data_IF_849211436965
#
_entry.id   IF_849211436965
#
_cell.length_a   1.000
_cell.length_b   1.000
_cell.length_c   1.000
_cell.angle_alpha   90.00
_cell.angle_beta   90.00
_cell.angle_gamma   90.00
#
_symmetry.space_group_name_H-M   'P 1'
#
loop_
_entity.id
_entity.type
_entity.pdbx_description
1 polymer ?
#
# COMPACT_ATOMS: atom_id res chain seq x y z
N UNK A 1 22.93 17.05 22.92
CA UNK A 1 21.87 17.51 22.34
C UNK A 1 21.76 15.42 21.77
N UNK A 2 21.39 14.50 22.15
CA UNK A 2 21.44 13.22 21.96
C UNK A 2 20.28 13.10 20.80
N UNK A 3 20.54 12.04 19.55
CA UNK A 3 20.05 12.32 18.24
C UNK A 3 18.95 10.49 18.33
N UNK A 4 18.07 11.19 18.18
CA UNK A 4 16.97 9.92 17.90
C UNK A 4 17.38 8.56 17.36
N UNK A 5 18.07 8.98 16.72
CA UNK A 5 18.84 7.77 15.65
C UNK A 5 20.38 8.01 15.72
N UNK A 6 21.39 6.96 16.73
CA UNK A 6 22.51 6.99 16.57
C UNK A 6 23.78 7.13 15.62
N UNK A 7 24.50 7.62 15.78
CA UNK A 7 25.47 7.77 14.63
C UNK A 7 25.75 6.43 13.65
N UNK A 8 26.05 5.10 14.40
CA UNK A 8 26.20 3.76 14.09
C UNK A 8 25.29 2.94 13.77
N UNK A 9 24.17 3.93 13.78
CA UNK A 9 22.72 2.82 13.50
C UNK A 9 22.83 2.94 11.85
N UNK A 10 22.25 2.01 11.31
CA UNK A 10 22.10 2.11 9.99
C UNK A 10 20.88 1.03 9.57
N UNK A 11 19.86 1.13 10.12
CA UNK A 11 18.99 0.23 10.03
C UNK A 11 18.13 0.47 11.34
N UNK A 12 16.78 0.63 11.73
CA UNK A 12 15.59 1.01 12.57
C UNK A 12 13.96 0.58 12.24
N UNK A 13 13.48 -0.13 12.61
CA UNK A 13 11.51 -0.07 12.76
C UNK A 13 11.58 1.44 12.66
N UNK A 14 10.49 1.39 12.59
CA UNK A 14 9.97 3.20 12.25
C UNK A 14 8.83 3.08 13.86
N UNK A 15 8.83 1.97 14.55
CA UNK A 15 8.39 2.22 15.77
C UNK A 15 9.43 2.06 16.59
N UNK A 16 10.30 1.57 16.27
CA UNK A 16 11.46 1.56 17.11
C UNK A 16 11.93 3.24 17.55
N UNK A 17 11.92 3.87 16.21
CA UNK A 17 11.96 5.07 15.79
C UNK A 17 11.43 6.30 17.36
N UNK A 18 10.22 5.29 17.21
CA UNK A 18 9.02 5.99 17.89
C UNK A 18 9.11 5.56 19.40
N UNK A 19 9.44 4.93 19.60
CA UNK A 19 9.92 4.49 21.14
C UNK A 19 11.14 5.07 21.78
N UNK A 20 12.23 5.37 20.63
CA UNK A 20 13.53 5.97 20.90
C UNK A 20 13.40 7.32 21.44
N UNK A 21 12.27 8.31 20.20
CA UNK A 21 11.49 9.42 20.59
C UNK A 21 10.91 9.92 21.96
N UNK A 22 9.95 8.75 22.27
CA UNK A 22 9.40 8.44 23.44
C UNK A 22 9.76 8.75 24.64
N UNK A 23 11.37 7.93 24.22
CA UNK A 23 12.06 7.64 26.01
C UNK A 23 13.32 9.24 26.49
N UNK A 24 12.51 10.31 25.59
CA UNK A 24 13.57 11.37 25.72
C UNK A 24 12.96 12.31 26.50
N UNK A 25 12.83 12.40 28.15
CA UNK A 25 12.47 13.64 29.07
C UNK A 25 12.14 14.86 28.62
N UNK A 26 13.15 15.30 27.75
CA UNK A 26 13.32 16.80 27.58
C UNK A 26 13.44 17.28 25.69
N UNK A 27 12.05 16.48 25.89
CA UNK A 27 11.30 16.40 24.36
C UNK A 27 9.20 16.28 24.43
N UNK A 28 8.94 17.38 24.52
CA UNK A 28 7.33 17.20 24.76
C UNK A 28 7.23 17.01 23.47
N UNK A 29 7.22 16.91 22.38
CA UNK A 29 7.21 16.33 21.23
C UNK A 29 6.54 14.85 21.57
N UNK A 30 4.83 15.27 21.55
CA UNK A 30 3.99 14.17 22.29
C UNK A 30 3.96 13.38 21.02
N UNK A 31 3.68 11.74 21.29
CA UNK A 31 3.26 10.92 20.63
C UNK A 31 2.43 11.40 19.58
N UNK A 32 2.19 12.61 18.92
CA UNK A 32 1.59 12.87 17.75
C UNK A 32 2.53 11.74 16.46
N UNK A 33 1.60 10.91 16.21
CA UNK A 33 2.22 9.75 14.80
C UNK A 33 2.15 10.86 13.85
N UNK A 34 1.51 11.88 13.67
CA UNK A 34 1.45 12.54 12.32
C UNK A 34 3.15 13.38 12.32
N UNK A 35 3.51 14.10 13.44
CA UNK A 35 4.78 14.90 13.88
C UNK A 35 5.35 13.85 13.48
N UNK A 36 5.91 12.31 13.78
CA UNK A 36 6.92 11.43 13.22
C UNK A 36 6.64 11.34 11.05
N UNK A 37 5.35 11.27 11.40
CA UNK A 37 5.35 10.78 9.86
C UNK A 37 6.16 11.96 9.07
N UNK A 38 5.62 12.89 9.24
CA UNK A 38 6.50 14.30 8.62
C UNK A 38 8.05 14.63 8.85
N UNK A 39 8.26 13.80 9.93
CA UNK A 39 9.97 13.85 10.31
C UNK A 39 10.41 12.29 9.30
N UNK A 40 9.88 11.43 9.26
CA UNK A 40 9.91 10.50 8.70
C UNK A 40 10.12 10.63 6.98
N UNK A 41 9.04 11.54 6.35
CA UNK A 41 8.71 12.09 5.40
C UNK A 41 10.17 13.09 4.96
N UNK A 42 10.39 14.02 6.09
CA UNK A 42 11.33 15.01 5.31
C UNK A 42 12.90 14.79 5.65
N UNK A 43 12.79 13.30 6.67
CA UNK A 43 14.19 12.28 6.56
C UNK A 43 14.53 11.64 5.12
N UNK A 44 13.32 11.19 4.34
CA UNK A 44 13.27 10.35 3.32
C UNK A 44 13.71 11.60 2.35
N UNK A 45 13.29 12.68 2.31
CA UNK A 45 13.58 14.00 1.31
C UNK A 45 14.73 14.43 1.55
N UNK A 46 15.08 14.47 2.16
CA UNK A 46 17.04 15.23 2.86
C UNK A 46 17.70 13.96 2.48
N UNK A 47 17.48 12.67 1.51
CA UNK A 47 18.46 11.64 1.58
C UNK A 47 18.86 11.01 3.04
N UNK A 48 18.16 11.33 3.82
CA UNK A 48 18.98 10.76 5.48
C UNK A 48 18.60 9.13 5.64
N UNK A 49 17.52 9.14 5.19
CA UNK A 49 16.80 7.52 4.93
C UNK A 49 16.18 7.40 4.00
N UNK A 50 15.87 6.18 3.54
CA UNK A 50 15.51 5.16 2.46
C UNK A 50 13.98 4.42 3.05
N UNK A 51 13.01 4.81 2.73
CA UNK A 51 11.95 3.98 3.89
C UNK A 51 11.12 2.87 3.41
N UNK A 52 11.11 1.35 3.91
CA UNK A 52 11.15 0.49 3.14
C UNK A 52 9.89 -0.24 4.07
N UNK A 53 9.11 -0.74 3.48
CA UNK A 53 7.76 -1.57 3.93
C UNK A 53 7.93 -3.34 3.39
N UNK A 54 8.26 -3.46 4.95
CA UNK A 54 8.54 -5.30 4.50
C UNK A 54 6.88 -6.10 4.02
N UNK A 55 5.99 -5.54 4.05
CA UNK A 55 4.68 -5.36 3.50
C UNK A 55 4.47 -5.75 2.06
N UNK A 56 4.66 -5.09 1.34
CA UNK A 56 4.92 -4.13 0.41
C UNK A 56 6.04 -4.86 -0.92
N UNK A 57 7.08 -4.66 -0.05
CA UNK A 57 8.38 -5.36 -0.25
C UNK A 57 9.59 -4.37 -1.27
N UNK A 58 9.05 -3.29 -1.18
CA UNK A 58 9.37 -2.20 -1.88
C UNK A 58 9.80 -1.02 -1.04
N UNK A 59 11.18 -0.57 -1.03
CA UNK A 59 11.74 0.64 -0.82
C UNK A 59 11.34 2.31 -1.50
N UNK A 60 11.51 3.47 -1.15
CA UNK A 60 10.69 4.42 -1.25
C UNK A 60 12.00 5.25 -0.41
N UNK A 61 12.12 6.35 -1.58
CA UNK A 61 13.31 7.50 -1.89
C UNK A 61 12.79 8.71 -1.89
N UNK A 62 13.58 9.69 -1.82
CA UNK A 62 13.34 11.09 -2.51
C UNK A 62 12.26 11.37 -3.62
N UNK A 63 12.74 11.14 -4.23
CA UNK A 63 12.40 10.53 -5.95
C UNK A 63 11.36 9.63 -6.32
N UNK A 64 10.92 8.71 -5.13
CA UNK A 64 9.97 7.78 -5.81
C UNK A 64 9.05 7.60 -4.18
N UNK A 65 8.73 8.66 -3.35
CA UNK A 65 8.02 8.70 -1.52
C UNK A 65 6.65 7.81 -2.22
N UNK A 66 6.65 7.02 -0.94
CA UNK A 66 5.28 6.26 -0.82
C UNK A 66 3.92 7.21 -0.70
N UNK A 67 2.93 7.05 -1.68
CA UNK A 67 1.79 7.87 -1.18
C UNK A 67 1.46 7.66 0.14
N UNK A 68 1.49 6.87 1.01
CA UNK A 68 1.24 7.23 2.49
C UNK A 68 2.71 6.68 3.67
N UNK A 69 2.58 6.95 4.85
CA UNK A 69 3.59 6.61 5.74
C UNK A 69 3.38 6.58 6.55
N UNK A 70 3.68 4.54 6.65
CA UNK A 70 2.84 4.31 7.87
C UNK A 70 4.09 3.97 8.78
N UNK A 71 3.70 3.77 9.92
CA UNK A 71 4.32 3.65 11.82
C UNK A 71 4.12 2.25 12.01
N UNK A 72 4.87 1.08 12.44
CA UNK A 72 4.83 0.42 12.77
C UNK A 72 6.55 -0.40 12.54
N UNK A 73 6.36 -1.77 13.19
CA UNK A 73 7.13 -2.95 12.84
C UNK A 73 7.89 -3.15 11.58
N UNK A 74 6.82 -3.66 10.76
CA UNK A 74 6.87 -3.69 9.06
C UNK A 74 7.25 -2.35 8.17
N UNK A 75 7.51 -1.18 8.98
CA UNK A 75 7.94 -0.41 8.10
C UNK A 75 9.47 -0.05 8.89
N UNK A 76 10.35 -0.32 7.89
CA UNK A 76 11.74 -0.16 8.51
C UNK A 76 12.63 1.33 7.63
N UNK A 77 13.50 2.08 8.20
CA UNK A 77 14.40 3.19 7.70
C UNK A 77 15.48 2.33 7.71
N UNK A 78 16.23 2.67 6.40
CA UNK A 78 17.67 2.48 6.22
C UNK A 78 18.45 3.87 5.61
N UNK A 79 19.79 3.63 6.51
CA UNK A 79 20.83 4.83 6.06
C UNK A 79 20.94 4.42 4.65
N UNK A 80 20.99 5.09 3.71
CA UNK A 80 20.76 4.87 2.35
C UNK A 80 22.36 4.15 1.93
N UNK A 81 23.77 4.19 2.56
CA UNK A 81 24.46 2.92 2.18
C UNK A 81 24.26 1.80 2.29
N UNK A 82 23.37 1.25 3.31
CA UNK A 82 22.98 0.23 3.52
C UNK A 82 21.86 -0.29 3.18
N UNK A 83 21.00 0.58 2.25
CA UNK A 83 20.03 0.34 1.66
C UNK A 83 20.68 0.02 0.32
N UNK A 84 21.53 0.37 -0.16
CA UNK A 84 22.75 0.22 -1.40
C UNK A 84 23.28 -1.42 -1.16
N UNK A 85 23.62 -1.58 0.06
CA UNK A 85 24.23 -2.67 0.32
C UNK A 85 23.32 -3.88 0.30
N UNK A 86 22.61 -3.88 0.60
CA UNK A 86 21.16 -4.51 0.45
C UNK A 86 20.57 -4.82 -0.50
N UNK A 87 20.60 -4.11 -1.91
CA UNK A 87 20.02 -3.91 -2.83
C UNK A 87 18.87 -3.59 -2.78
N UNK A 88 18.19 -2.89 -2.18
CA UNK A 88 16.67 -2.75 -1.85
C UNK A 88 15.71 -2.23 -2.98
N UNK A 89 14.62 -2.61 -3.46
CA UNK A 89 14.26 -2.43 -4.78
C UNK A 89 13.24 -1.00 -5.23
N UNK A 90 14.29 -0.02 -5.01
CA UNK A 90 13.34 1.06 -5.10
C UNK A 90 12.36 1.29 -5.72
N UNK A 91 11.08 1.42 -6.06
CA UNK A 91 9.81 1.41 -6.16
C UNK A 91 9.93 3.10 -7.47
N UNK A 92 10.00 2.72 -9.00
CA UNK A 92 10.05 3.57 -9.50
C UNK A 92 11.78 3.25 -10.50
N UNK A 93 12.69 2.97 -9.41
CA UNK A 93 14.35 3.35 -9.71
C UNK A 93 14.94 1.82 -10.20
N UNK A 94 14.13 0.85 -9.47
CA UNK A 94 14.62 -0.89 -9.79
C UNK A 94 14.69 -1.27 -11.02
N UNK A 95 16.27 -1.56 -11.33
CA UNK A 95 16.95 -2.58 -12.67
C UNK A 95 17.29 -3.89 -12.08
N UNK A 96 16.72 -5.00 -12.89
CA UNK A 96 16.94 -5.86 -12.53
C UNK A 96 18.95 -6.06 -12.63
N UNK A 97 19.34 -6.90 -12.04
CA UNK A 97 21.11 -6.60 -12.20
C UNK A 97 21.11 -7.38 -13.74
N UNK A 98 22.13 -6.27 -13.93
CA UNK A 98 23.10 -6.85 -15.51
C UNK A 98 23.48 -8.14 -15.74
N UNK A 99 22.97 -9.00 -16.48
CA UNK A 99 24.27 -10.16 -16.87
C UNK A 99 25.43 -10.09 -16.84
N UNK A 100 26.36 -10.45 -15.47
CA UNK A 100 27.63 -9.97 -15.35
C UNK A 100 28.57 -10.81 -16.47
N UNK A 101 29.18 -10.25 -17.18
CA UNK A 101 30.06 -10.96 -18.25
C UNK A 101 31.32 -11.75 -17.83
N UNK A 102 31.00 -12.77 -16.94
CA UNK A 102 31.82 -13.70 -16.74
C UNK A 102 33.05 -13.93 -17.51
N UNK A 103 34.45 -13.57 -17.76
CA UNK A 103 35.58 -14.41 -18.13
C UNK A 103 35.99 -15.29 -17.99
N UNK A 104 36.45 -16.33 -18.52
CA UNK A 104 37.24 -17.12 -18.81
C UNK A 104 37.32 -18.50 -19.32
N UNK A 105 37.91 -19.13 -20.59
CA UNK A 105 38.05 -19.82 -21.10
C UNK A 105 37.66 -19.92 -22.34
N UNK A 106 38.89 -20.13 -23.36
CA UNK A 106 39.45 -20.20 -24.47
C UNK A 106 38.17 -21.76 -25.05
N UNK A 107 37.99 -21.76 -25.91
CA UNK A 107 37.84 -22.76 -26.97
C UNK A 107 36.75 -23.05 -28.04
N UNK A 108 36.43 -23.07 -29.45
CA UNK A 108 35.89 -23.55 -29.90
C UNK A 108 34.69 -23.32 -30.70
N UNK A 109 34.56 -22.60 -31.46
CA UNK A 109 33.36 -22.68 -32.64
C UNK A 109 32.88 -23.97 -32.69
N UNK A 110 30.90 -23.92 -32.69
CA UNK A 110 30.60 -24.60 -33.60
C UNK A 110 28.86 -24.16 -33.71
N UNK A 111 28.00 -23.67 -34.87
CA UNK A 111 26.99 -23.47 -34.58
C UNK A 111 25.54 -25.02 -34.42
N UNK A 112 24.91 -24.56 -33.54
CA UNK A 112 23.80 -25.13 -33.60
C UNK A 112 22.72 -24.95 -32.24
N UNK A 113 22.58 -24.21 -31.60
CA UNK A 113 20.86 -23.85 -30.95
C UNK A 113 20.34 -22.59 -30.71
N UNK A 114 19.80 -21.98 -31.88
CA UNK A 114 18.74 -21.04 -31.70
C UNK A 114 18.23 -20.63 -30.58
N UNK A 115 18.59 -19.83 -29.89
CA UNK A 115 17.48 -19.04 -28.72
C UNK A 115 16.03 -19.02 -29.21
N UNK A 116 14.97 -18.90 -28.34
CA UNK A 116 14.11 -18.85 -28.12
C UNK A 116 13.74 -17.26 -28.65
N UNK A 117 13.08 -16.46 -29.78
CA UNK A 117 12.86 -15.17 -29.80
C UNK A 117 12.27 -14.37 -29.17
N UNK A 118 12.46 -14.68 -27.84
CA UNK A 118 11.30 -13.72 -26.86
C UNK A 118 11.93 -13.02 -26.01
N UNK A 119 13.72 -12.37 -26.21
CA UNK A 119 14.06 -11.70 -25.49
C UNK A 119 15.08 -10.33 -26.26
N UNK A 120 14.21 -9.49 -27.16
CA UNK A 120 14.96 -8.85 -27.89
C UNK A 120 13.80 -7.93 -28.62
N UNK A 121 12.99 -7.42 -27.85
CA UNK A 121 11.73 -6.13 -28.36
C UNK A 121 11.65 -5.20 -26.72
N UNK A 122 11.83 -4.15 -27.24
CA UNK A 122 11.96 -2.72 -26.17
C UNK A 122 12.90 -2.45 -25.25
N UNK A 123 14.11 -2.09 -25.93
CA UNK A 123 14.62 -0.80 -25.93
C UNK A 123 13.48 0.22 -26.46
N UNK A 124 12.67 1.11 -25.57
CA UNK A 124 12.09 1.80 -25.97
C UNK A 124 10.67 1.31 -26.37
N UNK A 125 9.96 1.28 -25.38
CA UNK A 125 8.32 1.07 -25.06
C UNK A 125 7.46 0.21 -23.66
N UNK A 126 6.40 1.09 -23.85
CA UNK A 126 5.28 0.79 -22.91
C UNK A 126 5.31 -0.81 -21.95
N UNK A 127 6.31 -0.87 -21.25
CA UNK A 127 6.01 -1.61 -20.10
C UNK A 127 4.29 -1.91 -19.24
N UNK A 128 3.73 -2.80 -19.53
CA UNK A 128 2.23 -2.86 -19.14
C UNK A 128 2.58 -2.92 -17.83
N UNK A 129 1.40 -1.77 -17.65
CA UNK A 129 1.76 -1.45 -15.92
C UNK A 129 1.09 -2.66 -15.01
N UNK A 130 1.95 -2.93 -13.97
CA UNK A 130 1.32 -4.29 -12.72
C UNK A 130 0.28 -3.79 -12.01
N UNK A 131 -0.38 -2.40 -11.55
CA UNK A 131 -1.43 -2.26 -11.28
C UNK A 131 -1.93 -0.88 -11.54
N UNK A 132 -3.33 -0.87 -11.49
CA UNK A 132 -3.61 0.54 -12.18
C UNK A 132 -4.40 0.59 -10.67
N UNK A 133 -4.42 2.17 -11.05
CA UNK A 133 -4.91 3.20 -9.62
C UNK A 133 -5.70 4.14 -9.96
N UNK A 134 -6.67 4.38 -9.23
CA UNK A 134 -7.58 5.52 -9.29
C UNK A 134 -8.09 6.05 -8.02
N UNK A 135 -8.29 7.72 -7.69
CA UNK A 135 -8.89 8.22 -6.79
C UNK A 135 -10.27 9.21 -6.62
N UNK A 136 -10.39 9.26 -5.52
CA UNK A 136 -11.83 10.29 -5.39
C UNK A 136 -12.74 9.50 -4.73
N UNK A 137 -14.48 10.17 -5.28
CA UNK A 137 -15.79 8.90 -5.04
C UNK A 137 -15.41 7.71 -5.23
N UNK A 138 -15.84 7.09 -4.91
CA UNK A 138 -16.27 5.22 -5.38
C UNK A 138 -16.56 5.68 -7.16
N UNK A 139 -17.20 6.03 -7.62
CA UNK A 139 -17.43 6.42 -8.92
C UNK A 139 -16.67 6.95 -9.74
N UNK A 140 -15.61 8.15 -9.49
CA UNK A 140 -14.76 8.39 -10.18
C UNK A 140 -13.17 7.82 -10.06
N UNK A 141 -13.08 7.04 -8.90
CA UNK A 141 -12.35 5.89 -8.81
C UNK A 141 -12.02 4.42 -9.71
N UNK A 142 -13.65 4.39 -9.72
CA UNK A 142 -13.48 3.12 -11.01
C UNK A 142 -13.76 3.85 -12.22
N UNK A 143 -13.73 4.64 -12.46
CA UNK A 143 -14.14 5.12 -13.64
C UNK A 143 -12.24 5.02 -14.40
N UNK A 144 -11.53 5.28 -13.22
CA UNK A 144 -10.31 6.31 -13.57
C UNK A 144 -9.55 4.45 -13.33
N UNK A 145 -9.55 3.84 -12.85
CA UNK A 145 -9.07 2.98 -12.90
C UNK A 145 -9.45 1.79 -14.20
N UNK A 146 -10.37 1.94 -14.90
CA UNK A 146 -11.25 1.06 -16.03
C UNK A 146 -10.50 2.16 -16.88
N UNK A 147 -10.71 2.95 -17.17
CA UNK A 147 -9.67 3.97 -18.58
C UNK A 147 -8.31 3.37 -18.37
N UNK A 148 -7.80 3.62 -17.10
CA UNK A 148 -6.20 3.36 -17.46
C UNK A 148 -6.45 1.44 -18.13
N UNK A 149 -7.15 1.48 -17.57
CA UNK A 149 -7.42 -0.61 -17.94
C UNK A 149 -7.40 -0.66 -19.76
N UNK A 150 -8.43 0.26 -20.12
CA UNK A 150 -8.67 0.42 -21.44
C UNK A 150 -7.40 1.37 -22.17
N UNK A 151 -6.38 1.82 -21.68
CA UNK A 151 -5.23 2.53 -22.12
C UNK A 151 -4.33 1.41 -22.44
N UNK A 152 -4.36 0.60 -21.05
CA UNK A 152 -2.91 -0.74 -21.80
C UNK A 152 -3.86 -2.18 -21.91
N UNK A 153 -4.62 -2.23 -22.80
CA UNK A 153 -5.07 -3.32 -23.40
C UNK A 153 -5.52 -4.49 -22.20
N UNK A 154 -5.89 -4.26 -21.13
CA UNK A 154 -6.16 -4.64 -20.45
C UNK A 154 -7.53 -5.71 -20.76
N UNK A 155 -6.94 -7.46 -20.41
CA UNK A 155 -8.63 -8.03 -20.36
C UNK A 155 -9.41 -7.99 -19.97
N UNK A 156 -8.82 -8.59 -18.08
CA UNK A 156 -9.20 -8.57 -16.64
C UNK A 156 -8.94 -8.50 -15.54
N UNK A 157 -9.32 -8.23 -14.90
CA UNK A 157 -8.54 -7.89 -13.20
C UNK A 157 -8.85 -9.10 -12.13
N UNK A 158 -8.49 -9.55 -11.63
CA UNK A 158 -8.23 -10.10 -10.69
C UNK A 158 -8.22 -9.87 -9.19
N UNK A 159 -7.85 -8.83 -8.88
CA UNK A 159 -7.85 -8.44 -7.44
C UNK A 159 -8.18 -6.68 -7.32
N UNK A 160 -8.97 -6.84 -6.24
CA UNK A 160 -9.14 -4.99 -6.19
C UNK A 160 -8.83 -4.55 -4.46
N UNK A 161 -8.05 -3.59 -4.78
CA UNK A 161 -7.69 -3.32 -3.27
C UNK A 161 -8.27 -2.01 -2.95
N UNK A 162 -9.19 -1.72 -2.37
CA UNK A 162 -10.12 -0.35 -1.69
C UNK A 162 -8.97 -0.03 -0.81
N UNK A 163 -8.22 1.08 -0.79
CA UNK A 163 -8.58 1.94 0.53
C UNK A 163 -8.91 3.29 1.15
N UNK A 164 -8.99 3.59 2.29
CA UNK A 164 -9.22 4.85 2.71
C UNK A 164 -8.43 5.27 3.94
N UNK A 165 -8.55 6.46 4.38
CA UNK A 165 -7.50 7.07 5.84
C UNK A 165 -8.02 8.14 6.03
N UNK A 166 -7.69 8.67 7.26
CA UNK A 166 -8.37 10.01 7.84
C UNK A 166 -8.61 10.25 9.33
N UNK A 167 -9.18 11.39 9.47
CA UNK A 167 -8.94 11.90 10.97
C UNK A 167 -10.41 11.98 11.26
N UNK A 168 -11.27 12.05 10.26
CA UNK A 168 -12.52 13.43 10.37
C UNK A 168 -13.74 11.96 10.69
N UNK A 169 -15.09 12.47 11.15
CA UNK A 169 -16.13 11.72 11.32
C UNK A 169 -16.59 11.00 10.24
N UNK A 170 -16.32 11.59 8.83
CA UNK A 170 -17.11 10.99 7.62
C UNK A 170 -16.05 9.60 7.65
N UNK A 171 -14.60 9.43 7.86
CA UNK A 171 -13.92 8.64 7.65
C UNK A 171 -14.74 6.69 8.83
N UNK A 172 -14.74 7.69 10.05
CA UNK A 172 -15.69 6.52 10.86
C UNK A 172 -17.22 6.02 9.91
N UNK A 173 -18.01 7.19 9.26
CA UNK A 173 -19.19 6.81 8.89
C UNK A 173 -19.20 5.79 7.42
N UNK A 174 -17.76 6.24 6.70
CA UNK A 174 -17.23 5.58 5.91
C UNK A 174 -17.28 4.16 6.27
N UNK A 175 -16.07 3.72 7.48
CA UNK A 175 -15.81 2.25 8.15
C UNK A 175 -17.51 1.52 8.29
N UNK A 176 -17.81 2.19 8.66
CA UNK A 176 -19.46 2.21 9.32
C UNK A 176 -20.18 1.68 8.13
N UNK A 177 -19.98 1.90 7.11
CA UNK A 177 -20.47 1.99 6.14
C UNK A 177 -20.01 0.63 4.72
N UNK A 178 -18.51 0.94 4.90
CA UNK A 178 -17.88 -0.66 4.21
C UNK A 178 -18.57 -1.94 4.76
N UNK A 179 -18.15 -2.05 5.95
CA UNK A 179 -18.67 -3.26 6.83
C UNK A 179 -20.65 -3.77 6.57
N UNK A 180 -21.09 -2.48 5.97
CA UNK A 180 -22.52 -2.83 5.47
C UNK A 180 -22.51 -2.89 3.71
N UNK A 181 -21.75 -3.06 3.02
CA UNK A 181 -21.47 -2.89 1.87
C UNK A 181 -20.42 -3.97 1.53
N UNK A 182 -19.81 -4.83 2.28
CA UNK A 182 -19.04 -5.81 2.04
C UNK A 182 -20.01 -7.28 1.21
N UNK A 183 -20.69 -7.42 2.48
CA UNK A 183 -21.87 -8.67 2.15
C UNK A 183 -22.28 -8.64 0.38
N UNK A 184 -22.84 -7.32 0.26
CA UNK A 184 -23.51 -7.04 -1.07
C UNK A 184 -22.41 -7.02 -2.05
N UNK A 185 -21.24 -6.90 -2.00
CA UNK A 185 -20.37 -6.94 -2.79
C UNK A 185 -20.02 -8.40 -3.76
N UNK A 186 -20.75 -9.36 -3.39
CA UNK A 186 -21.16 -10.64 -4.17
C UNK A 186 -20.05 -11.63 -3.56
N UNK A 187 -20.31 -12.73 -4.26
CA UNK A 187 -19.07 -14.04 -4.42
C UNK A 187 -17.46 -13.21 -4.25
N UNK A 188 -16.87 -12.98 -3.79
CA UNK A 188 -15.52 -13.06 -3.53
C UNK A 188 -14.76 -13.34 -2.14
N UNK A 189 -13.95 -13.58 -2.04
CA UNK A 189 -12.66 -13.73 -0.72
C UNK A 189 -12.01 -12.03 -0.72
N UNK A 190 -12.61 -12.05 0.78
CA UNK A 190 -12.01 -10.74 1.53
C UNK A 190 -11.34 -10.30 2.67
N UNK A 191 -10.14 -9.97 1.79
CA UNK A 191 -8.82 -9.29 3.23
C UNK A 191 -9.25 -8.39 3.55
N UNK A 192 -9.06 -7.99 4.74
CA UNK A 192 -9.20 -6.56 5.72
C UNK A 192 -8.54 -6.28 6.29
N UNK A 193 -7.43 -5.08 6.26
CA UNK A 193 -6.95 -4.43 7.21
C UNK A 193 -7.25 -3.41 7.91
N UNK A 194 -7.03 -3.10 8.86
CA UNK A 194 -7.86 -2.23 9.78
C UNK A 194 -6.97 -1.60 11.36
N UNK A 195 -6.30 -0.11 11.01
CA UNK A 195 -5.82 0.34 12.15
C UNK A 195 -6.48 1.46 12.47
N UNK A 196 -7.46 1.45 14.13
CA UNK A 196 -7.74 2.40 14.35
C UNK A 196 -7.41 2.96 15.62
N UNK A 197 -7.51 4.09 15.87
CA UNK A 197 -6.85 4.80 16.85
C UNK A 197 -7.82 6.31 17.54
N UNK A 198 -8.44 5.67 18.72
CA UNK A 198 -9.41 6.72 19.03
C UNK A 198 -9.16 7.08 20.16
N UNK A 199 -9.22 8.71 20.48
CA UNK A 199 -8.48 9.31 22.03
C UNK A 199 -9.65 10.20 22.56
N UNK A 200 -10.14 9.72 23.61
CA UNK A 200 -11.02 10.48 24.60
C UNK A 200 -11.40 11.79 24.53
N UNK A 201 -10.35 11.69 25.28
CA UNK A 201 -9.98 12.87 26.09
C UNK A 201 -9.12 13.73 25.82
N UNK A 202 -8.61 14.69 25.90
CA UNK A 202 -8.07 15.94 25.97
C UNK A 202 -6.73 15.30 26.84
N UNK A 203 -5.54 15.58 25.92
CA UNK A 203 -4.26 15.83 27.15
C UNK A 203 -4.90 17.03 28.63
N UNK A 204 -4.31 16.19 29.72
CA UNK A 204 -3.47 14.83 30.38
C UNK A 204 -4.43 13.70 30.22
N UNK A 205 -5.57 13.81 29.69
CA UNK A 205 -6.70 12.14 30.11
C UNK A 205 -6.12 11.38 28.75
N UNK A 206 -5.88 10.13 29.35
CA UNK A 206 -5.37 8.91 29.27
C UNK A 206 -6.35 7.73 28.19
N UNK A 207 -7.49 8.19 28.44
CA UNK A 207 -8.80 7.24 27.62
C UNK A 207 -8.51 7.09 26.14
N UNK A 208 -7.70 5.80 25.63
CA UNK A 208 -7.44 5.79 24.31
C UNK A 208 -7.93 4.39 23.88
N UNK A 209 -8.18 3.89 22.57
CA UNK A 209 -8.46 2.84 22.36
C UNK A 209 -6.93 2.68 20.90
N UNK A 210 -6.76 1.71 20.82
CA UNK A 210 -5.46 1.44 19.46
C UNK A 210 -6.25 -0.14 19.43
N UNK A 211 -6.30 -0.23 18.12
CA UNK A 211 -6.88 -1.67 17.30
C UNK A 211 -6.08 -1.86 15.77
N UNK A 212 -5.60 -2.94 15.96
CA UNK A 212 -4.77 -2.97 14.81
C UNK A 212 -5.67 -4.64 14.16
N UNK A 213 -6.38 -4.91 13.24
CA UNK A 213 -6.51 -6.23 12.91
C UNK A 213 -6.31 -6.04 11.31
N UNK A 214 -5.65 -7.54 11.26
CA UNK A 214 -5.70 -8.29 9.58
C UNK A 214 -6.12 -9.40 9.92
N UNK A 215 -7.29 -10.23 8.42
CA UNK A 215 -7.81 -10.77 8.71
C UNK A 215 -9.18 -11.12 7.46
N UNK A 216 -9.43 -11.90 6.90
CA UNK A 216 -10.90 -12.32 6.42
C UNK A 216 -12.51 -11.39 7.14
N UNK A 217 -13.06 -11.50 5.82
CA UNK A 217 -14.24 -10.78 6.50
C UNK A 217 -15.30 -11.59 7.57
N UNK A 218 -14.76 -12.83 7.62
CA UNK A 218 -15.60 -13.41 8.63
C UNK A 218 -15.06 -13.42 10.65
N UNK A 219 -14.03 -13.03 10.19
CA UNK A 219 -13.20 -12.47 11.16
C UNK A 219 -13.97 -11.23 11.51
N UNK A 220 -13.22 -10.23 10.55
CA UNK A 220 -13.73 -8.82 10.98
C UNK A 220 -15.70 -8.44 11.02
N UNK A 221 -16.43 -9.45 10.78
CA UNK A 221 -17.63 -9.23 10.73
C UNK A 221 -17.97 -8.94 12.37
N UNK A 222 -17.26 -9.66 13.21
CA UNK A 222 -17.19 -9.44 14.90
C UNK A 222 -16.92 -8.59 15.56
N UNK A 223 -15.82 -8.09 14.99
CA UNK A 223 -15.18 -7.07 15.32
C UNK A 223 -15.76 -5.46 15.25
N UNK A 224 -16.41 -5.97 13.67
CA UNK A 224 -17.52 -4.56 13.35
C UNK A 224 -18.22 -3.82 14.52
N UNK A 225 -18.92 -4.83 15.32
CA UNK A 225 -19.75 -4.49 16.33
C UNK A 225 -19.26 -3.39 17.51
N UNK A 226 -17.99 -4.28 17.38
CA UNK A 226 -16.92 -3.34 18.28
C UNK A 226 -16.75 -1.64 17.92
N UNK A 227 -16.10 -1.72 16.65
CA UNK A 227 -15.47 -0.82 16.22
C UNK A 227 -16.97 0.32 15.93
N UNK A 228 -17.57 -0.14 15.39
CA UNK A 228 -19.37 0.82 15.06
C UNK A 228 -19.56 1.48 16.38
N UNK A 229 -19.32 0.68 17.61
CA UNK A 229 -19.60 1.44 18.63
C UNK A 229 -18.80 3.02 19.21
N UNK A 230 -17.61 1.99 18.86
CA UNK A 230 -16.37 3.39 19.46
C UNK A 230 -16.56 4.26 18.73
N UNK A 231 -16.09 4.44 17.05
CA UNK A 231 -16.74 5.31 16.14
C UNK A 231 -17.48 6.33 16.05
N UNK A 232 -18.64 5.49 16.71
CA UNK A 232 -20.23 6.57 17.08
C UNK A 232 -20.09 7.54 18.28
N UNK A 233 -19.30 7.09 19.24
CA UNK A 233 -19.01 8.03 20.39
C UNK A 233 -17.75 9.18 19.91
N UNK A 234 -18.14 10.43 21.02
CA UNK A 234 -17.53 11.41 20.85
C UNK A 234 -15.97 11.65 21.22
N UNK A 235 -14.78 11.75 20.42
CA UNK A 235 -13.38 11.45 20.68
C UNK A 235 -13.03 13.53 19.90
N UNK A 236 -11.97 13.08 20.79
CA UNK A 236 -10.90 14.26 20.76
C UNK A 236 -10.13 13.69 19.69
N UNK A 237 -10.20 13.27 19.29
CA UNK A 237 -9.09 12.71 17.82
C UNK A 237 -9.73 11.23 17.47
N UNK A 238 -9.58 10.83 16.08
CA UNK A 238 -9.72 9.72 15.87
C UNK A 238 -8.75 9.70 14.86
N UNK A 239 -8.39 8.26 14.36
CA UNK A 239 -7.50 7.72 12.88
C UNK A 239 -8.38 6.82 12.42
N UNK A 240 -8.50 6.22 11.52
CA UNK A 240 -8.77 5.47 10.61
C UNK A 240 -7.93 5.03 9.26
N UNK A 241 -7.28 4.04 9.61
CA UNK A 241 -6.59 3.40 8.36
C UNK A 241 -7.22 1.92 7.76
N UNK A 242 -7.80 1.87 6.61
CA UNK A 242 -8.85 0.69 6.18
C UNK A 242 -8.48 1.03 4.96
N UNK A 243 -8.45 -0.98 4.78
CA UNK A 243 -7.50 -1.72 3.80
C UNK A 243 -8.56 -2.43 3.48
N UNK A 244 -9.36 -2.84 2.30
CA UNK A 244 -10.12 -3.87 1.42
C UNK A 244 -9.59 -4.39 0.51
N UNK A 245 -8.76 -5.62 0.55
CA UNK A 245 -8.06 -6.83 -0.61
C UNK A 245 -10.00 -7.43 -1.18
N UNK A 246 -10.20 -7.27 -2.14
CA UNK A 246 -11.14 -7.96 -2.97
C UNK A 246 -10.67 -8.97 -4.18
N UNK A 247 -10.55 -10.71 -3.82
CA UNK A 247 -10.12 -11.07 -4.81
C UNK A 247 -11.05 -11.85 -5.21
N UNK A 248 -11.52 -12.11 -6.43
CA UNK A 248 -12.20 -12.65 -7.06
C UNK A 248 -12.33 -14.05 -7.49
N UNK A 249 -11.06 -14.49 -7.21
CA UNK A 249 -10.83 -15.73 -7.26
C UNK A 249 -10.74 -16.56 -9.08
N UNK A 250 -10.88 -15.60 -9.44
CA UNK A 250 -10.92 -15.65 -11.11
C UNK A 250 -10.96 -14.39 -12.16
N UNK A 251 -10.17 -14.40 -13.24
CA UNK A 251 -10.11 -13.43 -13.99
C UNK A 251 -11.81 -12.53 -14.08
N UNK A 252 -11.31 -11.66 -13.97
CA UNK A 252 -12.63 -10.75 -14.18
C UNK A 252 -12.97 -9.86 -15.26
N UNK A 253 -13.58 -9.46 -16.35
CA UNK A 253 -13.29 -9.04 -17.26
C UNK A 253 -14.00 -7.77 -16.76
N UNK A 254 -13.46 -6.51 -17.74
CA UNK A 254 -13.62 -5.17 -17.43
C UNK A 254 -15.59 -4.61 -17.65
N UNK A 255 -16.14 -5.53 -18.31
CA UNK A 255 -17.49 -5.55 -18.79
C UNK A 255 -18.17 -6.02 -18.18
N UNK A 256 -17.49 -6.96 -17.19
CA UNK A 256 -18.20 -8.05 -15.56
C UNK A 256 -19.19 -7.35 -15.15
N UNK A 257 -20.15 -7.90 -15.04
CA UNK A 257 -21.31 -7.12 -14.09
C UNK A 257 -20.80 -6.78 -12.62
N UNK A 258 -20.16 -8.03 -11.85
CA UNK A 258 -19.79 -7.65 -10.81
C UNK A 258 -18.99 -6.42 -10.53
N UNK A 259 -18.21 -5.59 -11.42
CA UNK A 259 -17.23 -4.55 -11.13
C UNK A 259 -18.02 -3.33 -11.15
N UNK A 260 -19.38 -3.57 -12.03
CA UNK A 260 -20.27 -2.28 -12.09
C UNK A 260 -21.59 -2.40 -10.70
N UNK A 261 -21.37 -3.84 -10.24
CA UNK A 261 -22.05 -3.89 -9.03
C UNK A 261 -21.40 -3.55 -7.55
N UNK A 262 -19.86 -3.72 -7.96
CA UNK A 262 -19.20 -3.36 -6.75
C UNK A 262 -19.51 -1.95 -6.70
N UNK A 263 -18.99 -0.80 -7.86
CA UNK A 263 -19.10 -0.09 -7.55
C UNK A 263 -20.52 0.55 -6.93
N UNK A 264 -21.29 0.44 -7.76
CA UNK A 264 -22.70 0.81 -7.10
C UNK A 264 -23.16 0.47 -5.48
N UNK A 265 -22.32 -0.50 -5.32
CA UNK A 265 -22.71 -0.86 -3.79
C UNK A 265 -22.30 0.40 -3.06
N UNK A 266 -20.40 0.64 -3.64
CA UNK A 266 -19.77 1.58 -2.47
C UNK A 266 -20.33 3.30 -2.90
N UNK A 267 -20.83 3.43 -4.49
CA UNK A 267 -21.81 4.89 -4.34
C UNK A 267 -23.16 5.05 -3.52
N UNK A 268 -23.87 4.05 -3.50
CA UNK A 268 -25.20 3.75 -2.40
C UNK A 268 -24.45 4.27 -1.04
N UNK A 269 -23.69 3.30 -0.76
CA UNK A 269 -23.60 3.22 0.98
C UNK A 269 -22.47 4.54 1.27
N UNK A 270 -22.99 5.23 0.52
CA UNK A 270 -22.04 6.92 0.59
C UNK A 270 -20.44 6.65 0.92
N UNK A 271 -19.83 6.17 0.59
CA UNK A 271 -18.41 5.91 0.87
C UNK A 271 -17.98 7.04 0.52
N UNK A 272 -16.96 7.74 1.36
CA UNK A 272 -15.97 9.08 1.29
C UNK A 272 -14.96 8.58 -0.05
N UNK A 273 -14.16 9.11 -0.28
CA UNK A 273 -13.00 9.55 -1.06
C UNK A 273 -12.21 7.94 -0.81
N UNK A 274 -12.21 7.63 -1.68
CA UNK A 274 -11.31 6.01 -1.84
C UNK A 274 -9.73 6.50 -3.01
N UNK A 275 -8.97 5.51 -2.68
CA UNK A 275 -7.95 4.83 -3.37
C UNK A 275 -8.28 3.56 -3.82
N UNK A 276 -8.60 3.15 -4.98
CA UNK A 276 -8.42 2.13 -5.76
C UNK A 276 -7.64 1.98 -6.53
N UNK A 277 -7.05 0.17 -6.48
CA UNK A 277 -6.26 -0.39 -7.11
C UNK A 277 -6.81 -1.39 -7.81
N UNK A 278 -6.27 -1.59 -8.85
CA UNK A 278 -6.89 -2.98 -9.55
C UNK A 278 -5.47 -3.68 -10.43
N UNK A 279 -5.53 -5.00 -10.16
CA UNK A 279 -4.69 -5.92 -10.46
C UNK A 279 -4.74 -6.50 -12.01
N UNK A 280 -4.18 -5.84 -13.18
CA UNK A 280 -4.28 -6.22 -13.84
C UNK A 280 -4.44 -7.80 -14.85
N UNK A 281 -4.82 -8.47 -15.89
CA UNK A 281 -4.32 -9.41 -16.05
C UNK A 281 -4.49 -9.30 -17.90
N UNK A 282 -3.68 -9.43 -18.33
CA UNK A 282 -3.49 -9.29 -19.72
C UNK A 282 -3.69 -10.41 -20.59
N UNK A 283 -4.05 -10.16 -22.02
CA UNK A 283 -4.74 -11.03 -22.77
C UNK A 283 -3.16 -11.93 -22.79
N UNK A 284 -2.91 -13.00 -22.72
CA UNK A 284 -1.98 -14.03 -23.39
C UNK A 284 -1.73 -13.53 -24.48
N UNK A 285 -0.48 -13.24 -25.07
CA UNK A 285 0.25 -13.14 -26.60
C UNK A 285 0.05 -14.54 -27.52
N UNK A 286 -1.39 -14.25 -28.23
CA UNK A 286 -1.67 -15.36 -29.01
C UNK A 286 -0.53 -15.53 -29.99
N UNK A 287 0.42 -16.73 -29.62
CA UNK A 287 1.69 -17.30 -30.60
C UNK A 287 0.85 -17.59 -32.02
N UNK A 288 0.38 -16.67 -32.79
CA UNK A 288 -0.56 -17.13 -33.95
C UNK A 288 0.77 -17.69 -35.07
N UNK A 289 0.58 -19.02 -35.30
CA UNK A 289 1.19 -19.91 -36.32
C UNK A 289 1.83 -18.82 -37.67
#
# INVERSE_FOLDING_TARGET
KGKAWDRNQVDMSTEDLRKAFARKVGLPLLLDVNQLQRTIENGVKTRQWIYYNTRDEWAYDEDSPPTFWEIGDHTRLYAPSEAERLQLRIKGKWQPPAPTPGGDGAGSTTPDDEPPEDLLIAVIGAGRPTQMTGTGVPAQAFQQVLDHCGEHDVAAVRRLTLSFQGISRSHADSLAAIGLAIPQLGKAQFGIALTLNIQFDAPPGNQRIELAFQGEWDRYKRLKAVTDAFVREEAHSLHVDFRLVIDFGRDVPLDDPQLVTARDVLVQMGIGPITLAADPVYAAASNRP
#
